data_IF_458767356995
#
_entry.id   IF_458767356995
#
_cell.length_a   1.000
_cell.length_b   1.000
_cell.length_c   1.000
_cell.angle_alpha   90.00
_cell.angle_beta   90.00
_cell.angle_gamma   90.00
#
_symmetry.space_group_name_H-M   'P 1'
#
loop_
_entity.id
_entity.type
_entity.pdbx_description
1 polymer ?
#
# COMPACT_ATOMS: atom_id res chain seq x y z
N UNK A 1 2.16 -25.68 -8.77
CA UNK A 1 3.01 -24.24 -8.38
C UNK A 1 1.88 -23.10 -8.92
N UNK A 2 1.53 -22.29 -8.64
CA UNK A 2 1.11 -21.11 -8.81
C UNK A 2 1.01 -20.30 -7.37
N UNK A 3 1.93 -19.48 -7.71
CA UNK A 3 2.61 -18.66 -6.61
C UNK A 3 2.21 -17.14 -7.64
N UNK A 4 0.52 -16.73 -7.09
CA UNK A 4 -0.04 -15.32 -7.58
C UNK A 4 0.69 -14.41 -6.75
N UNK A 5 1.58 -13.38 -6.71
CA UNK A 5 2.59 -12.31 -6.69
C UNK A 5 1.84 -11.52 -7.38
N UNK A 6 0.84 -10.78 -6.28
CA UNK A 6 -0.11 -9.66 -6.85
C UNK A 6 0.95 -8.33 -5.44
N UNK A 7 1.52 -7.58 -6.57
CA UNK A 7 2.05 -6.41 -6.14
C UNK A 7 0.80 -5.28 -6.69
N UNK A 8 0.89 -4.67 -5.15
CA UNK A 8 -0.20 -3.56 -5.21
C UNK A 8 0.94 -2.11 -5.43
N UNK A 9 1.37 -1.46 -6.27
CA UNK A 9 1.65 0.29 -5.26
C UNK A 9 0.72 0.70 -5.03
N UNK A 10 1.03 1.28 -4.20
CA UNK A 10 -0.12 2.13 -3.46
C UNK A 10 0.45 3.90 -2.46
N UNK A 11 0.40 5.06 -2.98
CA UNK A 11 0.39 5.82 -2.28
C UNK A 11 -0.39 6.43 -1.30
N UNK A 12 0.16 6.07 0.16
CA UNK A 12 -0.62 6.92 1.07
C UNK A 12 -0.01 8.07 1.75
N UNK A 13 0.03 9.05 0.92
CA UNK A 13 0.45 10.44 0.88
C UNK A 13 -0.79 11.17 1.59
N UNK A 14 -0.37 11.00 3.48
CA UNK A 14 -1.94 11.83 3.80
C UNK A 14 -1.51 13.28 3.69
N UNK A 15 -0.42 13.65 3.18
CA UNK A 15 0.05 15.24 2.81
C UNK A 15 -0.47 15.89 2.08
N UNK A 16 -1.26 15.12 0.83
CA UNK A 16 -1.38 15.08 -0.61
C UNK A 16 -2.93 15.41 -0.15
N UNK A 17 -3.93 14.57 0.61
CA UNK A 17 -5.07 14.89 1.08
C UNK A 17 -5.18 16.05 1.75
N UNK A 18 -4.64 16.55 2.19
CA UNK A 18 -4.90 17.85 3.12
C UNK A 18 -4.57 18.76 1.81
N UNK A 19 -3.37 19.06 1.42
CA UNK A 19 -3.28 19.92 0.30
C UNK A 19 -4.34 20.45 -0.67
N UNK A 20 -4.58 19.11 -1.10
CA UNK A 20 -6.34 18.94 -2.07
C UNK A 20 -7.29 19.86 -1.60
N UNK A 21 -7.47 18.89 -0.25
CA UNK A 21 -8.60 19.50 0.21
C UNK A 21 -8.62 21.29 0.82
N UNK A 22 -7.40 21.51 1.04
CA UNK A 22 -6.76 22.89 1.29
C UNK A 22 -7.06 24.07 0.31
N UNK A 23 -6.82 23.73 -0.73
CA UNK A 23 -6.61 23.80 -2.06
C UNK A 23 -8.26 24.33 -2.50
N UNK A 24 -8.78 23.10 -2.30
CA UNK A 24 -10.86 23.70 -2.78
C UNK A 24 -11.19 24.50 -1.86
N UNK A 25 -10.91 24.54 -0.22
CA UNK A 25 -11.65 25.43 0.29
C UNK A 25 -10.93 26.70 -0.10
N UNK A 26 -9.81 27.02 -0.67
CA UNK A 26 -9.19 28.35 -0.99
C UNK A 26 -10.26 28.78 -2.13
N UNK A 27 -10.30 27.93 -2.66
CA UNK A 27 -11.06 28.37 -3.94
C UNK A 27 -12.94 28.92 -3.81
N UNK A 28 -13.05 28.13 -2.63
CA UNK A 28 -14.42 28.24 -2.37
C UNK A 28 -15.31 26.84 -3.46
N UNK A 29 -15.10 26.32 -3.53
CA UNK A 29 -15.33 25.28 -4.32
C UNK A 29 -16.06 24.35 -3.29
N UNK A 30 -17.88 24.54 -3.38
CA UNK A 30 -18.28 23.91 -2.29
C UNK A 30 -18.25 22.14 -2.28
N UNK A 31 -17.42 21.81 -1.88
CA UNK A 31 -17.74 20.35 -1.80
C UNK A 31 -16.23 19.42 -1.16
N UNK A 32 -16.21 18.80 -0.47
CA UNK A 32 -16.01 17.61 0.21
C UNK A 32 -15.52 16.68 -0.65
N UNK A 33 -14.97 16.69 -1.77
CA UNK A 33 -15.12 15.59 -2.88
C UNK A 33 -13.33 14.18 -2.53
N UNK A 34 -14.18 13.17 -2.66
CA UNK A 34 -13.05 12.18 -2.11
C UNK A 34 -12.01 12.87 -3.33
N UNK A 35 -11.09 13.33 -3.43
CA UNK A 35 -10.03 13.43 -4.87
C UNK A 35 -9.16 11.91 -4.88
N UNK A 36 -8.96 11.34 -3.97
CA UNK A 36 -7.81 10.18 -3.84
C UNK A 36 -9.10 8.90 -3.61
N UNK A 37 -8.94 7.45 -3.88
CA UNK A 37 -9.41 6.17 -4.00
C UNK A 37 -9.29 6.27 -2.01
N UNK A 38 -10.05 5.15 -1.28
CA UNK A 38 -10.01 4.74 0.15
C UNK A 38 -9.14 3.72 0.24
N UNK A 39 -8.25 4.42 0.81
CA UNK A 39 -7.18 3.69 1.60
C UNK A 39 -7.24 2.31 1.80
N UNK A 40 -6.80 0.62 1.30
CA UNK A 40 -6.76 -0.17 1.42
C UNK A 40 -5.69 -0.49 3.03
N UNK A 41 -6.71 -0.73 4.27
CA UNK A 41 -5.86 -1.97 5.12
C UNK A 41 -5.18 -3.41 4.67
N UNK A 42 -3.79 -3.19 5.22
CA UNK A 42 -3.00 -4.39 5.56
C UNK A 42 -3.95 -5.64 5.63
N UNK A 43 -5.39 -5.50 6.56
CA UNK A 43 -6.28 -6.27 7.11
C UNK A 43 -7.50 -6.66 6.32
N UNK A 44 -7.71 -5.71 5.52
CA UNK A 44 -8.98 -6.11 4.36
C UNK A 44 -8.06 -6.64 3.34
N UNK A 45 -6.56 -6.79 2.71
CA UNK A 45 -6.21 -7.29 2.11
C UNK A 45 -5.92 -8.91 2.24
N UNK A 46 -5.76 -8.96 3.81
CA UNK A 46 -5.47 -10.47 4.12
C UNK A 46 -7.11 -10.88 4.44
N UNK A 47 -7.81 -10.31 4.74
CA UNK A 47 -9.22 -10.95 4.48
C UNK A 47 -9.54 -10.80 3.00
N UNK A 48 -9.71 -10.56 2.44
CA UNK A 48 -9.53 -10.39 1.22
C UNK A 48 -8.79 -12.09 0.10
N UNK A 49 -7.91 -12.17 0.41
CA UNK A 49 -6.92 -13.59 0.30
C UNK A 49 -7.80 -14.67 0.74
N UNK A 50 -7.94 -14.60 2.03
CA UNK A 50 -8.60 -15.68 2.83
C UNK A 50 -10.20 -15.82 1.78
N UNK A 51 -10.93 -15.11 1.93
CA UNK A 51 -12.23 -15.20 1.23
C UNK A 51 -11.47 -15.80 -0.22
N UNK A 52 -10.73 -15.30 -0.88
CA UNK A 52 -10.80 -15.81 -2.20
C UNK A 52 -10.43 -17.31 -2.42
N UNK A 53 -10.12 -17.97 -1.32
CA UNK A 53 -9.39 -19.24 -0.61
C UNK A 53 -8.57 -19.37 -1.06
N UNK A 54 -7.45 -18.70 -1.00
CA UNK A 54 -5.73 -18.67 -0.82
C UNK A 54 -5.69 -19.55 0.55
N UNK A 55 -4.58 -19.55 0.80
CA UNK A 55 -4.04 -21.03 2.13
C UNK A 55 -2.73 -20.36 2.23
N UNK A 56 -2.19 -20.09 3.83
CA UNK A 56 -0.62 -19.80 3.54
C UNK A 56 -0.72 -18.01 3.55
N UNK A 57 -1.51 -16.84 3.37
CA UNK A 57 -1.42 -15.58 3.01
C UNK A 57 -0.49 -14.98 3.82
N UNK A 58 0.44 -14.21 3.25
CA UNK A 58 1.60 -12.98 3.62
C UNK A 58 1.32 -11.99 2.93
N UNK A 59 1.18 -11.23 3.87
CA UNK A 59 0.94 -9.68 3.70
C UNK A 59 2.14 -8.82 3.86
N UNK A 60 2.46 -8.27 3.03
CA UNK A 60 4.04 -7.33 3.70
C UNK A 60 3.73 -6.25 2.89
N UNK A 61 4.75 -4.79 3.08
CA UNK A 61 4.77 -3.41 2.73
C UNK A 61 6.16 -2.73 2.79
N UNK A 62 6.37 -2.20 1.90
CA UNK A 62 7.78 -1.56 2.15
C UNK A 62 7.36 -0.43 2.20
N UNK A 63 7.79 1.00 2.87
CA UNK A 63 7.72 2.05 2.32
C UNK A 63 8.86 3.19 1.76
N UNK A 64 8.67 3.65 0.56
CA UNK A 64 9.65 4.23 -0.42
C UNK A 64 9.16 6.12 -0.16
N UNK A 65 10.61 6.12 0.22
CA UNK A 65 10.30 8.06 -0.06
C UNK A 65 10.87 8.19 -1.05
N UNK A 66 10.12 8.79 -2.69
CA UNK A 66 11.35 9.52 -3.58
C UNK A 66 11.05 11.11 -3.69
N UNK A 67 12.02 12.04 -4.27
CA UNK A 67 12.38 13.66 -4.07
C UNK A 67 11.49 13.59 -5.57
N UNK A 68 10.85 14.47 -5.63
CA UNK A 68 10.53 14.67 -6.88
C UNK A 68 10.40 16.42 -7.14
N UNK A 69 11.15 17.05 -8.52
CA UNK A 69 10.98 18.35 -8.45
C UNK A 69 10.18 19.17 -8.85
N UNK A 70 8.79 19.05 -8.81
CA UNK A 70 7.71 19.68 -8.62
C UNK A 70 6.29 18.69 -8.21
N UNK A 71 5.15 19.40 -7.92
CA UNK A 71 4.56 18.37 -7.45
C UNK A 71 3.48 18.00 -9.08
N UNK A 72 3.32 18.86 -9.74
CA UNK A 72 2.58 18.44 -11.33
C UNK A 72 3.70 17.72 -11.94
N UNK A 73 4.71 16.94 -11.82
CA UNK A 73 5.83 15.72 -12.29
C UNK A 73 5.73 14.76 -11.27
N UNK A 74 5.24 14.79 -10.42
CA UNK A 74 4.58 13.42 -8.92
C UNK A 74 3.17 13.22 -9.51
N UNK A 75 2.23 14.35 -9.83
CA UNK A 75 1.08 14.05 -10.06
C UNK A 75 1.39 13.12 -11.80
N UNK A 76 2.05 13.41 -12.91
CA UNK A 76 2.11 12.82 -14.12
C UNK A 76 2.38 11.53 -13.79
N UNK A 77 3.47 11.14 -13.07
CA UNK A 77 3.37 9.43 -12.82
C UNK A 77 2.74 9.47 -12.45
N UNK A 78 2.29 9.53 -11.39
CA UNK A 78 0.72 9.50 -10.48
C UNK A 78 -0.16 8.56 -11.75
N UNK A 79 -0.37 9.78 -12.50
CA UNK A 79 -1.35 8.94 -13.19
C UNK A 79 -0.63 8.19 -14.42
N UNK A 80 0.60 8.04 -14.80
CA UNK A 80 1.30 7.19 -14.92
C UNK A 80 1.34 5.61 -14.74
N UNK A 81 1.76 5.70 -13.70
CA UNK A 81 1.25 4.32 -12.50
C UNK A 81 -0.02 4.08 -12.37
N UNK A 82 -1.15 4.61 -13.00
CA UNK A 82 -2.48 4.50 -12.76
C UNK A 82 -2.98 4.60 -11.00
N UNK A 83 -2.90 5.05 -10.37
CA UNK A 83 -2.96 5.44 -9.09
C UNK A 83 -4.18 6.77 -9.17
N UNK A 84 -5.11 6.59 -9.89
CA UNK A 84 -6.25 7.79 -10.31
C UNK A 84 -7.40 7.37 -9.00
N UNK A 85 -8.31 8.19 -9.13
CA UNK A 85 -8.95 7.79 -8.17
C UNK A 85 -10.60 7.00 -9.40
N UNK A 86 -10.49 6.02 -8.10
CA UNK A 86 -11.43 4.96 -8.72
C UNK A 86 -12.81 5.27 -8.12
N UNK A 87 -13.11 6.21 -7.27
CA UNK A 87 -14.38 6.09 -6.57
C UNK A 87 -15.88 6.55 -7.39
N UNK A 88 -16.89 6.13 -7.39
CA UNK A 88 -18.13 6.18 -8.45
C UNK A 88 -17.71 7.74 -8.05
N UNK A 89 -17.78 8.54 -6.94
CA UNK A 89 -18.26 9.92 -6.90
C UNK A 89 -16.88 10.90 -7.16
N UNK A 90 -16.37 10.59 -7.89
CA UNK A 90 -15.12 11.20 -7.86
C UNK A 90 -15.75 12.40 -8.76
N UNK A 91 -14.72 13.44 -8.12
CA UNK A 91 -14.92 14.76 -9.34
C UNK A 91 -14.42 14.44 -10.85
N UNK A 92 -14.94 14.50 -12.02
CA UNK A 92 -13.85 14.08 -13.21
C UNK A 92 -13.45 15.41 -14.00
N UNK A 93 -13.52 16.43 -13.30
CA UNK A 93 -12.76 17.65 -13.64
C UNK A 93 -11.89 18.07 -12.53
N UNK A 94 -10.65 18.83 -12.77
CA UNK A 94 -10.20 19.86 -11.83
C UNK A 94 -9.47 20.63 -12.75
N UNK A 95 -9.95 21.85 -11.88
CA UNK A 95 -9.58 23.23 -12.71
C UNK A 95 -8.31 23.98 -12.36
N UNK A 96 -7.12 24.22 -13.57
CA UNK A 96 -5.94 24.10 -13.24
C UNK A 96 -5.63 25.47 -12.68
N UNK A 97 -6.30 26.17 -11.83
CA UNK A 97 -6.22 27.03 -10.94
C UNK A 97 -5.96 26.77 -9.44
N UNK A 98 -7.09 25.43 -8.95
CA UNK A 98 -7.00 24.74 -8.25
C UNK A 98 -5.61 23.73 -7.92
N UNK A 99 -4.90 23.39 -8.80
CA UNK A 99 -3.79 22.42 -9.38
C UNK A 99 -2.65 23.13 -8.73
N UNK A 100 -2.46 24.42 -8.83
CA UNK A 100 -1.81 25.95 -9.38
C UNK A 100 -2.09 25.82 -7.35
N UNK A 101 -2.87 26.32 -6.94
CA UNK A 101 -2.94 26.66 -5.57
C UNK A 101 -2.65 25.38 -4.82
N UNK A 102 -2.98 24.35 -5.09
CA UNK A 102 -2.45 22.75 -4.70
C UNK A 102 -0.82 22.63 -4.42
N UNK A 103 -0.26 23.14 -5.69
CA UNK A 103 1.14 23.02 -5.56
C UNK A 103 2.10 24.13 -4.90
N UNK A 104 1.24 25.54 -5.06
CA UNK A 104 1.64 26.12 -3.78
C UNK A 104 1.84 25.91 -2.38
N UNK A 105 0.68 25.24 -2.07
CA UNK A 105 0.42 24.92 -0.44
C UNK A 105 1.31 23.57 -0.58
N UNK A 106 1.41 22.59 -1.49
CA UNK A 106 2.45 21.57 -1.12
C UNK A 106 3.59 21.97 -1.09
N UNK A 107 4.15 22.68 -2.06
CA UNK A 107 5.81 23.34 -1.06
C UNK A 107 6.07 24.00 -0.21
N UNK A 108 5.01 24.45 -0.07
CA UNK A 108 5.23 25.37 1.27
C UNK A 108 5.25 24.52 2.23
N UNK A 109 4.73 23.04 2.33
CA UNK A 109 4.69 22.97 3.35
C UNK A 109 5.26 21.35 3.63
N UNK A 110 5.84 21.18 2.60
CA UNK A 110 6.70 20.24 2.49
C UNK A 110 7.66 20.03 1.47
N UNK A 111 8.09 21.13 1.28
CA UNK A 111 9.57 21.55 0.42
C UNK A 111 10.50 21.27 0.89
N UNK A 112 11.50 19.95 0.38
CA UNK A 112 12.85 20.13 0.81
C UNK A 112 13.98 21.63 0.68
N UNK A 113 14.99 21.43 0.79
CA UNK A 113 15.85 22.38 1.02
C UNK A 113 16.11 22.74 -0.28
N UNK A 114 16.30 21.81 -1.34
CA UNK A 114 16.74 21.43 -2.47
C UNK A 114 15.54 22.23 -3.47
N UNK A 115 14.63 22.73 -3.09
CA UNK A 115 13.58 23.27 -3.82
C UNK A 115 12.44 21.87 -4.20
N UNK A 116 12.66 20.68 -4.09
CA UNK A 116 11.89 19.45 -4.53
C UNK A 116 10.99 19.57 -3.31
N UNK A 117 9.80 18.02 -3.57
CA UNK A 117 9.27 17.36 -2.84
C UNK A 117 9.18 16.33 -2.24
N UNK A 118 8.84 15.71 -0.81
CA UNK A 118 9.07 14.41 -0.66
C UNK A 118 7.56 13.76 -1.25
N UNK A 119 7.43 12.76 -1.93
CA UNK A 119 6.36 11.60 -1.76
C UNK A 119 6.78 10.38 -1.41
N UNK A 120 5.97 10.04 -0.19
CA UNK A 120 6.03 8.43 0.15
C UNK A 120 5.10 8.05 -0.44
N UNK A 121 5.62 6.44 -1.26
CA UNK A 121 4.93 5.24 -1.77
C UNK A 121 4.52 4.09 -0.57
N UNK A 122 3.47 3.19 -0.59
CA UNK A 122 3.76 2.52 0.21
C UNK A 122 3.42 0.94 -0.71
N UNK A 123 4.62 0.37 -1.37
CA UNK A 123 4.71 -0.80 -2.30
C UNK A 123 3.77 -2.23 -1.21
N UNK A 124 2.38 -2.63 -1.90
CA UNK A 124 1.40 -3.44 -0.59
C UNK A 124 1.95 -4.94 -1.37
N UNK A 125 2.40 -5.97 -1.01
CA UNK A 125 2.72 -7.63 -1.47
C UNK A 125 2.25 -8.14 -0.59
N UNK A 126 1.76 -9.24 -1.39
CA UNK A 126 0.62 -10.30 -1.27
C UNK A 126 0.79 -11.50 -1.70
N UNK A 127 0.80 -12.69 -0.89
CA UNK A 127 1.44 -13.85 -1.67
C UNK A 127 0.58 -14.77 -0.96
N UNK A 128 -0.17 -15.61 -1.56
CA UNK A 128 -1.49 -16.59 -1.32
C UNK A 128 -0.76 -18.18 -2.07
N UNK A 129 -0.97 -18.89 -1.18
CA UNK A 129 -0.83 -20.42 -2.10
C UNK A 129 -2.57 -21.11 -1.93
N UNK A 130 -2.29 -21.30 -3.43
CA UNK A 130 -3.63 -22.31 -3.76
C UNK A 130 -3.76 -23.19 -2.94
N UNK A 131 -4.75 -24.24 -1.93
CA UNK A 131 -4.63 -25.14 -1.32
C UNK A 131 -4.44 -26.41 -2.22
N UNK A 132 -3.23 -27.68 -1.38
CA UNK A 132 -2.63 -28.80 -2.31
C UNK A 132 -2.40 -29.62 -1.39
N UNK A 133 -3.52 -30.93 -1.71
CA UNK A 133 -3.09 -32.22 -1.11
C UNK A 133 -2.08 -32.77 -0.48
N UNK A 134 -0.66 -32.18 -1.08
CA UNK A 134 0.71 -32.42 -0.73
C UNK A 134 1.05 -31.38 1.10
N UNK A 135 0.05 -30.11 0.84
CA UNK A 135 0.51 -29.07 1.89
C UNK A 135 0.67 -29.81 3.14
N UNK A 136 1.57 -29.58 3.87
CA UNK A 136 1.95 -29.98 5.07
C UNK A 136 0.83 -29.52 6.28
N UNK A 137 0.42 -30.32 6.94
CA UNK A 137 -1.17 -30.15 7.72
C UNK A 137 -0.39 -30.33 8.84
N UNK A 138 -0.56 -29.24 10.16
CA UNK A 138 -0.58 -29.07 11.11
C UNK A 138 -0.23 -30.59 11.90
N UNK A 139 0.75 -30.90 12.68
CA UNK A 139 0.45 -32.22 13.26
C UNK A 139 -0.43 -32.23 14.49
N UNK A 140 -1.33 -33.42 14.58
CA UNK A 140 -2.30 -33.14 15.95
C UNK A 140 -1.84 -32.58 17.33
N UNK A 141 -2.20 -31.92 18.00
CA UNK A 141 -2.02 -31.78 19.54
C UNK A 141 -1.63 -32.83 20.22
N UNK A 142 -0.23 -32.37 20.70
CA UNK A 142 0.29 -33.74 21.64
C UNK A 142 0.65 -34.96 21.04
N UNK A 143 0.62 -34.58 19.45
CA UNK A 143 1.66 -35.68 18.79
C UNK A 143 2.99 -35.81 18.84
N UNK A 144 3.89 -35.09 19.90
CA UNK A 144 5.03 -34.40 19.96
C UNK A 144 5.66 -35.77 20.71
N UNK A 145 6.82 -36.26 19.72
CA UNK A 145 7.66 -37.63 20.16
C UNK A 145 8.88 -37.41 20.38
N UNK A 146 9.06 -35.89 20.78
CA UNK A 146 10.69 -35.66 21.28
C UNK A 146 10.32 -34.37 22.23
N UNK A 147 10.96 -34.42 23.39
CA UNK A 147 10.92 -33.09 24.28
C UNK A 147 11.86 -32.10 23.79
N UNK A 148 11.85 -30.85 24.16
CA UNK A 148 12.83 -29.72 24.02
C UNK A 148 13.70 -29.84 24.90
N UNK A 149 14.27 -30.22 25.91
CA UNK A 149 15.12 -30.63 26.87
C UNK A 149 16.42 -31.88 26.56
N UNK A 150 15.71 -32.69 24.91
CA UNK A 150 16.54 -33.35 24.78
C UNK A 150 16.80 -33.07 23.10
N UNK A 151 16.94 -31.94 22.65
CA UNK A 151 17.42 -31.26 21.76
C UNK A 151 19.01 -31.53 21.41
N UNK A 152 19.64 -31.16 22.24
CA UNK A 152 20.88 -31.67 21.66
C UNK A 152 21.44 -33.03 21.71
N UNK A 153 20.00 -34.64 21.69
CA UNK A 153 20.56 -36.07 21.32
C UNK A 153 20.06 -35.94 19.79
N UNK A 154 19.60 -35.21 19.27
CA UNK A 154 18.44 -35.14 17.99
C UNK A 154 19.76 -34.34 16.83
N UNK A 155 20.35 -33.96 17.24
CA UNK A 155 21.22 -33.29 16.02
C UNK A 155 22.61 -34.40 15.51
N UNK A 156 22.55 -35.50 16.27
CA UNK A 156 23.45 -36.51 16.29
C UNK A 156 23.65 -37.01 14.53
N UNK A 157 24.67 -37.11 13.41
CA UNK A 157 24.47 -37.67 12.47
C UNK A 157 24.37 -39.28 12.52
N UNK A 158 23.43 -39.69 11.95
CA UNK A 158 23.08 -40.46 11.86
C UNK A 158 24.82 -41.84 11.31
N UNK A 159 25.48 -43.00 11.93
CA UNK A 159 26.72 -43.75 11.36
C UNK A 159 25.82 -44.45 10.94
#
# INVERSE_FOLDING_TARGET
MAEDVAVYDYLRDEDQVGTLVMSDMAENVLGFAAHISPFAEVRDLGNLLTRSGFSLTTVDFDEVTIGYPSMLELMQDLKGMGENNAAWNRKTVLHRDTILAASSIYQDMYGLEDGGIPATFFVLYMIGWKPHDSQQKAATRGSATASFGDISSLNKPKE
#
